data_IF_614538792295
#
_entry.id   IF_614538792295
#
_cell.length_a   1.000
_cell.length_b   1.000
_cell.length_c   1.000
_cell.angle_alpha   90.00
_cell.angle_beta   90.00
_cell.angle_gamma   90.00
#
_symmetry.space_group_name_H-M   'P 1'
#
loop_
_entity.id
_entity.type
_entity.pdbx_description
1 polymer ?
#
# COMPACT_ATOMS: atom_id res chain seq x y z
N UNK A 1 -11.75 -0.38 -9.24
CA UNK A 1 -11.07 -0.25 -7.69
C UNK A 1 -10.10 -1.17 -7.59
N UNK A 2 -9.08 -1.63 -7.07
CA UNK A 2 -8.00 -2.72 -7.08
C UNK A 2 -7.60 -2.92 -5.39
N UNK A 3 -6.67 -4.12 -5.16
CA UNK A 3 -6.68 -4.03 -4.13
C UNK A 3 -4.64 -4.69 -4.15
N UNK A 4 -4.33 -4.77 -2.94
CA UNK A 4 -3.33 -5.24 -2.66
C UNK A 4 -3.07 -6.50 -1.40
N UNK A 5 -2.43 -7.56 -1.54
CA UNK A 5 -1.35 -7.84 -2.59
C UNK A 5 -2.37 -8.13 -3.76
N UNK A 6 -1.45 -8.55 -4.95
CA UNK A 6 -1.99 -9.41 -6.52
C UNK A 6 -0.81 -9.87 -7.13
N UNK A 7 -0.96 -11.58 -6.98
CA UNK A 7 -0.80 -12.21 -7.63
C UNK A 7 -0.93 -13.10 -8.72
N UNK A 8 -0.25 -12.43 -9.71
CA UNK A 8 -1.10 -12.97 -11.03
C UNK A 8 -1.37 -14.53 -11.42
N UNK A 9 -0.67 -15.30 -11.20
CA UNK A 9 -0.97 -16.58 -11.26
C UNK A 9 -2.41 -16.74 -10.64
N UNK A 10 -2.31 -16.32 -9.50
CA UNK A 10 -3.77 -16.73 -8.76
C UNK A 10 -5.18 -15.42 -8.46
N UNK A 11 -4.47 -15.02 -9.84
CA UNK A 11 -5.63 -13.54 -10.08
C UNK A 11 -6.30 -12.70 -9.08
N UNK A 12 -7.83 -13.01 -8.19
CA UNK A 12 -7.89 -11.89 -7.10
C UNK A 12 -7.91 -12.74 -5.89
N UNK A 13 -7.65 -14.04 -5.97
CA UNK A 13 -7.23 -15.17 -4.74
C UNK A 13 -6.13 -14.75 -4.26
N UNK A 14 -6.52 -14.44 -2.66
CA UNK A 14 -5.35 -14.69 -1.69
C UNK A 14 -5.85 -15.79 -0.89
N UNK A 15 -4.56 -17.12 -1.37
CA UNK A 15 -4.61 -18.21 -0.62
C UNK A 15 -3.50 -18.65 -0.34
N UNK A 16 -2.86 -18.44 1.01
CA UNK A 16 -1.88 -18.93 1.79
C UNK A 16 -1.83 -20.18 2.86
N UNK A 17 -0.10 -20.72 3.28
CA UNK A 17 -0.25 -21.72 4.22
C UNK A 17 0.14 -20.26 5.49
N UNK A 18 0.34 -19.76 6.39
CA UNK A 18 0.87 -18.98 7.51
C UNK A 18 2.03 -19.80 8.02
N UNK A 19 2.26 -21.13 7.67
CA UNK A 19 3.46 -21.50 8.58
C UNK A 19 4.73 -21.88 7.21
N UNK A 20 4.10 -21.63 6.15
CA UNK A 20 4.86 -21.46 5.11
C UNK A 20 5.27 -20.12 5.26
N UNK A 21 6.61 -19.95 5.43
CA UNK A 21 7.49 -18.58 5.33
C UNK A 21 7.43 -18.10 3.65
N UNK A 22 7.82 -18.71 2.85
CA UNK A 22 7.74 -18.39 2.03
C UNK A 22 7.03 -17.94 0.38
N UNK A 23 5.96 -18.25 1.15
CA UNK A 23 4.03 -17.77 0.77
C UNK A 23 3.89 -16.83 1.45
N UNK A 24 4.17 -16.64 2.40
CA UNK A 24 3.66 -15.24 3.53
C UNK A 24 4.99 -14.41 2.91
N UNK A 25 6.16 -14.55 2.49
CA UNK A 25 7.01 -13.40 2.44
C UNK A 25 6.57 -13.09 0.84
N UNK A 26 5.82 -14.20 -0.28
CA UNK A 26 5.59 -13.55 -1.72
C UNK A 26 4.53 -12.76 -1.03
N UNK A 27 3.17 -12.77 -0.19
CA UNK A 27 2.33 -11.62 -0.05
C UNK A 27 2.90 -10.48 0.42
N UNK A 28 3.75 -10.27 1.19
CA UNK A 28 4.19 -9.46 1.90
C UNK A 28 4.90 -8.24 1.79
N UNK A 29 5.85 -9.27 0.15
CA UNK A 29 6.89 -8.16 -0.28
C UNK A 29 6.04 -8.11 -1.37
N UNK A 30 4.84 -8.76 -1.88
CA UNK A 30 3.73 -7.57 -2.89
C UNK A 30 3.26 -6.12 -2.65
N UNK A 31 3.00 -6.23 -1.26
CA UNK A 31 2.60 -5.10 -0.42
C UNK A 31 3.76 -3.96 -0.58
N UNK A 32 5.24 -4.52 0.30
CA UNK A 32 5.79 -3.52 0.74
C UNK A 32 6.25 -2.71 -0.77
N UNK A 33 6.55 -3.66 -1.79
CA UNK A 33 6.92 -2.68 -3.30
C UNK A 33 6.09 -2.11 -3.64
N UNK A 34 4.39 -2.13 -3.65
CA UNK A 34 3.45 -1.43 -3.41
C UNK A 34 3.52 0.21 -2.75
N UNK A 35 3.68 -0.31 -1.53
CA UNK A 35 3.88 0.48 -0.33
C UNK A 35 5.11 1.35 -0.39
N UNK A 36 6.27 1.13 -1.08
CA UNK A 36 7.86 1.54 -1.53
C UNK A 36 7.65 2.72 -1.59
N UNK A 37 7.19 3.65 -3.08
CA UNK A 37 7.16 4.66 -3.18
C UNK A 37 5.94 5.94 -1.99
N UNK A 38 5.18 5.16 -1.52
CA UNK A 38 4.50 6.07 -0.39
C UNK A 38 5.78 6.26 1.21
N UNK A 39 6.19 5.43 1.41
CA UNK A 39 7.00 5.69 2.25
C UNK A 39 8.56 6.26 2.19
N UNK A 40 8.83 6.09 1.02
CA UNK A 40 10.65 6.83 0.39
C UNK A 40 10.26 7.56 -1.19
N UNK A 41 9.87 8.65 -0.51
CA UNK A 41 9.35 9.52 -1.82
C UNK A 41 10.53 9.85 -2.58
N UNK A 42 11.87 9.35 -2.47
CA UNK A 42 12.80 9.52 -3.74
C UNK A 42 12.53 8.48 -4.52
N UNK A 43 11.85 7.62 -4.52
CA UNK A 43 11.29 6.35 -5.37
C UNK A 43 10.32 7.00 -6.65
N UNK A 44 9.61 8.44 -5.89
CA UNK A 44 8.83 9.01 -6.92
C UNK A 44 9.63 10.02 -7.94
N UNK A 45 8.94 10.54 -9.25
CA UNK A 45 9.83 10.63 -10.15
C UNK A 45 10.24 12.66 -9.77
N UNK A 46 9.44 13.21 -9.21
CA UNK A 46 9.57 14.53 -8.41
C UNK A 46 10.20 14.37 -7.07
N UNK A 47 10.44 13.03 -6.55
CA UNK A 47 11.16 13.58 -5.07
C UNK A 47 10.21 13.83 -3.65
N UNK A 48 8.63 13.55 -4.67
CA UNK A 48 7.74 13.70 -3.52
C UNK A 48 7.69 15.72 -3.29
N UNK A 49 8.33 16.13 -4.12
CA UNK A 49 8.46 18.03 -4.05
C UNK A 49 7.24 18.89 -4.01
N UNK A 50 6.21 18.13 -4.58
CA UNK A 50 4.99 18.43 -4.18
C UNK A 50 3.97 17.97 -3.52
N UNK A 51 3.92 17.50 -2.62
CA UNK A 51 3.30 16.95 -1.42
C UNK A 51 3.59 17.40 -0.28
N UNK A 52 2.23 17.54 0.18
CA UNK A 52 2.20 18.56 1.48
C UNK A 52 1.24 18.03 2.58
N UNK A 53 1.39 17.67 3.96
CA UNK A 53 0.20 17.57 5.01
C UNK A 53 -0.70 18.42 4.75
N UNK A 54 -1.97 17.78 4.43
CA UNK A 54 -3.17 17.92 4.17
C UNK A 54 -4.58 18.01 5.65
N UNK A 55 -4.03 17.22 6.13
CA UNK A 55 -5.39 16.77 6.96
C UNK A 55 -6.81 16.32 6.42
N UNK A 56 -7.38 17.07 7.07
CA UNK A 56 -9.18 17.23 6.41
C UNK A 56 -9.42 18.39 5.49
N UNK A 57 -8.11 19.06 4.96
CA UNK A 57 -8.25 20.06 4.10
C UNK A 57 -7.76 20.20 2.41
N UNK A 58 -8.06 20.63 1.73
CA UNK A 58 -7.55 20.59 -0.58
C UNK A 58 -6.13 20.95 0.31
N UNK A 59 -5.50 20.31 -0.46
CA UNK A 59 -3.94 21.07 -0.90
C UNK A 59 -4.27 22.39 -1.97
N UNK A 60 -3.30 23.19 -1.69
CA UNK A 60 -3.15 24.04 -2.51
C UNK A 60 -2.66 23.75 -4.46
N UNK A 61 -2.88 24.97 -5.04
CA UNK A 61 -3.27 24.49 -6.62
C UNK A 61 -1.36 24.25 -6.95
N UNK A 62 -1.56 22.76 -7.85
CA UNK A 62 -0.15 22.22 -7.72
C UNK A 62 0.30 21.21 -7.18
N UNK A 63 0.12 21.46 -6.00
CA UNK A 63 0.41 20.34 -4.65
C UNK A 63 -0.66 19.05 -4.39
N UNK A 64 -0.11 18.01 -3.74
CA UNK A 64 -0.77 17.05 -3.57
C UNK A 64 -0.81 16.34 -1.93
N UNK A 65 -1.97 15.76 -1.57
CA UNK A 65 -1.54 15.24 -0.45
C UNK A 65 -0.61 14.01 -0.46
N UNK A 66 0.09 14.30 0.92
CA UNK A 66 1.00 12.98 1.23
C UNK A 66 0.18 12.51 2.10
N UNK A 67 0.21 10.99 1.59
CA UNK A 67 -0.23 9.96 2.33
C UNK A 67 0.44 9.47 3.39
N UNK A 68 0.18 9.37 4.91
CA UNK A 68 0.99 8.47 5.80
C UNK A 68 0.86 7.13 5.88
N UNK A 69 1.37 5.95 5.28
CA UNK A 69 1.21 4.34 5.11
C UNK A 69 1.10 4.23 6.82
N UNK A 70 1.36 5.03 8.08
CA UNK A 70 0.72 4.72 9.27
C UNK A 70 -0.75 4.88 9.57
N UNK A 71 -0.92 5.58 8.81
CA UNK A 71 -2.56 5.32 8.63
C UNK A 71 -3.46 3.86 8.56
N UNK A 72 -3.00 2.96 7.83
CA UNK A 72 -3.06 1.83 7.83
C UNK A 72 -3.19 0.77 9.07
N UNK A 73 -2.91 1.87 10.10
CA UNK A 73 -2.81 1.08 11.33
C UNK A 73 -2.04 -0.27 11.47
N UNK A 74 -2.67 -1.20 11.68
CA UNK A 74 -1.75 -3.08 12.04
C UNK A 74 -1.16 -3.46 10.88
N UNK A 75 -1.81 -2.82 9.84
CA UNK A 75 -1.23 -3.43 8.36
C UNK A 75 0.29 -2.88 8.02
N UNK A 76 1.53 -2.80 8.68
CA UNK A 76 2.81 -2.33 8.28
C UNK A 76 3.59 -3.70 8.22
N UNK A 77 4.81 -3.14 7.44
CA UNK A 77 5.30 -4.00 7.26
C UNK A 77 6.21 -4.67 8.31
N UNK A 78 6.73 -4.00 9.48
CA UNK A 78 7.01 -4.44 10.80
C UNK A 78 6.02 -5.50 11.37
N UNK A 79 4.58 -5.96 11.31
CA UNK A 79 3.66 -6.82 11.67
C UNK A 79 3.81 -7.51 10.18
N UNK A 80 4.53 -7.61 9.24
CA UNK A 80 4.27 -8.73 7.92
C UNK A 80 3.10 -9.16 7.57
N UNK A 81 2.21 -7.46 7.90
CA UNK A 81 0.83 -7.52 7.48
C UNK A 81 -0.02 -8.12 8.08
N UNK A 82 0.26 -8.67 9.39
CA UNK A 82 -0.88 -9.83 9.66
C UNK A 82 -0.93 -11.45 8.74
N UNK A 83 -0.02 -11.41 8.01
CA UNK A 83 0.17 -13.00 7.47
C UNK A 83 0.52 -14.20 7.77
N UNK A 84 1.92 -13.76 9.07
CA UNK A 84 2.05 -14.82 9.79
C UNK A 84 1.52 -14.59 11.32
N UNK A 85 0.20 -14.11 11.74
CA UNK A 85 -0.54 -14.05 12.60
C UNK A 85 -1.98 -14.69 12.01
N UNK A 86 -2.15 -15.38 10.81
CA UNK A 86 -3.27 -15.78 9.69
C UNK A 86 -4.20 -14.53 9.86
N UNK A 87 -4.19 -13.40 10.00
CA UNK A 87 -5.14 -12.25 9.83
C UNK A 87 -4.59 -11.22 8.88
N UNK A 88 -4.69 -11.85 7.86
CA UNK A 88 -4.04 -11.19 6.66
C UNK A 88 -4.78 -9.26 6.55
N UNK A 89 -3.84 -8.21 5.76
CA UNK A 89 -4.22 -7.42 5.94
C UNK A 89 -4.61 -6.68 3.95
N UNK A 90 -5.24 -6.71 3.70
CA UNK A 90 -5.84 -6.25 2.33
C UNK A 90 -6.09 -4.81 2.19
N UNK A 91 -4.71 -4.27 1.28
CA UNK A 91 -5.12 -2.68 1.14
C UNK A 91 -5.52 -2.46 -0.22
N UNK A 92 -7.06 -1.70 0.21
CA UNK A 92 -7.94 -1.51 -0.84
C UNK A 92 -7.47 0.24 -1.51
N UNK A 93 -7.54 0.29 -3.29
CA UNK A 93 -7.10 1.26 -3.93
C UNK A 93 -7.68 1.68 -4.48
N UNK A 94 -8.47 2.72 -4.45
CA UNK A 94 -9.99 3.44 -5.04
C UNK A 94 -8.91 3.76 -6.70
N UNK A 95 -9.80 3.79 -7.89
CA UNK A 95 -9.03 4.52 -8.98
C UNK A 95 -9.81 6.04 -9.20
N UNK A 96 -8.63 6.41 -9.28
CA UNK A 96 -9.21 8.24 -9.79
C UNK A 96 -9.92 8.31 -10.46
N UNK A 97 -10.82 8.62 -10.41
CA UNK A 97 -12.04 9.30 -11.62
C UNK A 97 -11.82 11.01 -11.43
N UNK A 98 -11.34 11.00 -12.64
CA UNK A 98 -11.07 12.83 -13.37
C UNK A 98 -12.71 12.86 -13.57
N UNK A 99 -13.25 13.70 -13.27
CA UNK A 99 -14.27 14.55 -13.52
C UNK A 99 -13.96 15.74 -14.37
N UNK A 100 -14.35 15.33 -15.60
CA UNK A 100 -14.02 16.91 -16.84
C UNK A 100 -15.19 17.87 -16.27
#
# INVERSE_FOLDING_TARGET
MGHRPILYEEGALIWFDGDNATQVQRYTENIDDFLAPYMNKSLLINKGVNQVECGLQKPPRNEVCAFDVRQLGPCSPQNGYGYSARKPCVIIKLNKAIRR
#
